data_IF_828766310716
#
_entry.id   IF_828766310716
#
_cell.length_a   1.000
_cell.length_b   1.000
_cell.length_c   1.000
_cell.angle_alpha   90.00
_cell.angle_beta   90.00
_cell.angle_gamma   90.00
#
_symmetry.space_group_name_H-M   'P 1'
#
loop_
_entity.id
_entity.type
_entity.pdbx_description
1 polymer ?
#
# COMPACT_ATOMS: atom_id res chain seq x y z
N UNK A 1 8.02 -22.61 4.76
CA UNK A 1 8.11 -21.70 5.32
C UNK A 1 7.14 -20.69 5.05
N UNK A 2 6.97 -20.23 3.11
CA UNK A 2 5.80 -19.49 3.20
C UNK A 2 4.60 -19.71 3.07
N UNK A 3 4.58 -20.79 3.75
CA UNK A 3 2.77 -21.39 3.44
C UNK A 3 2.24 -21.02 5.16
N UNK A 4 3.31 -20.99 6.07
CA UNK A 4 3.00 -20.68 7.69
C UNK A 4 2.08 -18.72 7.58
N UNK A 5 3.00 -18.31 6.87
CA UNK A 5 2.48 -17.04 7.34
C UNK A 5 1.12 -16.45 6.89
N UNK A 6 0.72 -17.15 5.45
CA UNK A 6 -0.85 -16.99 4.84
C UNK A 6 -2.20 -17.60 5.97
N UNK A 7 -1.08 -18.71 6.73
CA UNK A 7 -2.10 -19.43 7.83
C UNK A 7 -2.18 -18.21 9.11
N UNK A 8 -1.45 -17.43 9.44
CA UNK A 8 -1.44 -16.26 10.45
C UNK A 8 -2.34 -15.72 10.36
N UNK A 9 -2.37 -14.86 8.79
CA UNK A 9 -3.07 -13.37 8.65
C UNK A 9 -4.44 -13.78 8.61
N UNK A 10 -5.06 -15.53 8.36
CA UNK A 10 -6.26 -15.67 8.19
C UNK A 10 -6.67 -16.10 10.20
N UNK A 11 -6.17 -16.21 11.07
CA UNK A 11 -6.36 -16.71 12.15
C UNK A 11 -6.53 -15.73 12.96
N UNK A 12 -5.80 -14.42 12.46
CA UNK A 12 -6.25 -13.43 12.81
C UNK A 12 -7.72 -12.45 12.49
N UNK A 13 -7.83 -12.64 11.53
CA UNK A 13 -9.03 -12.22 11.13
C UNK A 13 -9.94 -12.67 11.92
N UNK A 14 -10.15 -13.90 12.13
CA UNK A 14 -10.91 -14.57 13.28
C UNK A 14 -11.63 -14.22 14.44
N UNK A 15 -10.75 -14.11 15.07
CA UNK A 15 -10.50 -13.25 16.63
C UNK A 15 -10.96 -11.42 16.75
N UNK A 16 -11.05 -11.05 15.40
CA UNK A 16 -11.33 -9.74 15.63
C UNK A 16 -13.14 -9.42 15.35
N UNK A 17 -13.88 -10.42 15.38
CA UNK A 17 -15.29 -10.63 15.00
C UNK A 17 -16.12 -10.32 16.04
N UNK A 18 -15.57 -9.90 17.01
CA UNK A 18 -16.20 -9.39 18.69
C UNK A 18 -16.28 -8.06 18.98
N UNK A 19 -15.78 -7.14 17.81
CA UNK A 19 -15.78 -5.54 18.83
C UNK A 19 -16.86 -4.98 17.59
N UNK A 20 -18.05 -5.17 18.03
CA UNK A 20 -19.37 -4.18 17.66
C UNK A 20 -18.92 -2.99 17.95
N UNK A 21 -18.51 -2.39 17.26
CA UNK A 21 -18.17 -0.93 16.81
C UNK A 21 -19.27 -0.14 16.01
N UNK A 22 -20.02 0.53 17.22
CA UNK A 22 -20.97 1.31 16.94
C UNK A 22 -20.50 2.38 15.96
N UNK A 23 -19.74 2.38 14.94
CA UNK A 23 -19.19 3.40 14.09
C UNK A 23 -19.05 3.69 12.68
N UNK A 24 -19.77 4.17 12.55
CA UNK A 24 -20.29 4.23 10.69
C UNK A 24 -18.88 3.49 9.67
N UNK A 25 -18.99 3.18 8.54
CA UNK A 25 -18.74 3.13 7.91
C UNK A 25 -16.58 3.79 7.71
N UNK A 26 -16.15 2.91 7.12
CA UNK A 26 -14.06 3.25 7.37
C UNK A 26 -13.74 3.19 8.39
N UNK A 27 -14.36 2.46 9.83
CA UNK A 27 -13.91 2.20 11.26
C UNK A 27 -13.37 0.88 11.40
N UNK A 28 -12.81 0.92 12.16
CA UNK A 28 -12.57 -0.98 12.54
C UNK A 28 -11.29 -1.74 12.01
N UNK A 29 -11.09 -2.59 12.16
CA UNK A 29 -10.05 -3.33 11.44
C UNK A 29 -10.77 -3.60 9.91
N UNK A 30 -9.68 -3.75 9.05
CA UNK A 30 -10.33 -4.01 7.63
C UNK A 30 -9.19 -4.60 7.04
N UNK A 31 -8.90 -5.63 6.21
CA UNK A 31 -8.24 -6.28 5.12
C UNK A 31 -9.11 -6.42 3.99
N UNK A 32 -8.15 -6.23 2.57
CA UNK A 32 -7.97 -6.08 1.40
C UNK A 32 -7.18 -6.30 0.91
N UNK A 33 -7.61 -6.24 -0.52
CA UNK A 33 -6.80 -6.55 -1.77
C UNK A 33 -6.34 -5.12 -2.70
N UNK A 34 -5.61 -4.75 -3.36
CA UNK A 34 -5.75 -3.50 -4.14
C UNK A 34 -4.77 -3.91 -5.61
N UNK A 35 -5.21 -3.68 -6.55
CA UNK A 35 -4.58 -4.19 -7.92
C UNK A 35 -3.49 -2.23 -8.45
N UNK A 36 -2.52 -2.75 -9.16
CA UNK A 36 -2.33 -0.94 -9.64
C UNK A 36 -1.49 -1.43 -10.24
N UNK A 37 -0.90 0.15 -10.88
CA UNK A 37 0.89 0.46 -11.66
C UNK A 37 1.02 0.89 -10.52
N UNK A 38 2.61 0.52 -10.91
CA UNK A 38 3.44 2.03 -10.50
C UNK A 38 4.61 2.58 -11.43
N UNK A 39 4.57 3.57 -11.64
CA UNK A 39 5.62 3.53 -12.42
C UNK A 39 6.58 4.69 -11.89
N UNK A 40 7.93 3.82 -12.39
CA UNK A 40 9.40 4.27 -11.67
C UNK A 40 9.95 5.26 -12.80
N UNK A 41 10.03 6.88 -12.22
CA UNK A 41 10.34 7.85 -12.81
C UNK A 41 12.25 7.76 -13.31
N UNK A 42 12.89 8.53 -14.23
CA UNK A 42 14.22 8.22 -14.75
C UNK A 42 14.58 6.89 -15.49
N UNK A 43 13.88 6.70 -16.50
CA UNK A 43 13.97 5.95 -17.81
C UNK A 43 13.39 4.43 -17.08
N UNK A 44 12.31 4.13 -16.09
CA UNK A 44 12.29 2.61 -15.28
C UNK A 44 10.90 2.60 -16.35
N UNK A 45 10.14 1.61 -15.70
CA UNK A 45 9.04 0.91 -16.61
C UNK A 45 7.89 0.96 -15.71
N UNK A 46 6.14 0.76 -16.24
CA UNK A 46 5.60 1.05 -15.43
C UNK A 46 5.58 -0.69 -14.88
N UNK A 47 5.06 -1.21 -13.68
CA UNK A 47 4.59 -2.38 -13.45
C UNK A 47 3.33 -2.69 -12.50
N UNK A 48 2.95 -3.77 -13.03
CA UNK A 48 1.52 -3.91 -12.34
C UNK A 48 1.99 -4.44 -11.26
N UNK A 49 1.13 -3.91 -9.65
CA UNK A 49 1.03 -4.31 -8.17
C UNK A 49 -0.19 -5.40 -7.89
N UNK A 50 0.17 -6.23 -7.22
CA UNK A 50 -0.87 -6.47 -6.16
C UNK A 50 -0.10 -6.42 -4.99
N UNK A 51 -1.31 -6.15 -4.32
CA UNK A 51 -0.80 -5.67 -2.70
C UNK A 51 -1.79 -6.46 -1.67
N UNK A 52 -1.46 -6.74 -0.86
CA UNK A 52 -2.41 -7.14 0.18
C UNK A 52 -2.68 -5.94 1.11
N UNK A 53 -3.40 -5.61 1.72
CA UNK A 53 -3.64 -4.07 2.67
C UNK A 53 -4.48 -4.52 4.31
N UNK A 54 -3.66 -4.47 5.15
CA UNK A 54 -4.59 -4.42 6.47
C UNK A 54 -4.35 -3.14 6.82
N UNK A 55 -5.53 -3.00 7.19
CA UNK A 55 -5.98 -1.20 8.12
C UNK A 55 -6.64 -1.20 9.40
N UNK A 56 -6.56 -0.15 10.05
CA UNK A 56 -7.43 0.67 11.32
C UNK A 56 -7.73 1.45 11.48
N UNK A 57 -9.17 2.17 10.85
CA UNK A 57 -9.49 3.22 10.59
C UNK A 57 -10.32 3.56 12.57
N UNK A 58 -10.47 4.93 12.58
CA UNK A 58 -10.78 5.58 13.96
C UNK A 58 -11.59 6.79 13.58
N UNK A 59 -12.89 6.93 14.19
CA UNK A 59 -13.54 8.23 13.76
C UNK A 59 -13.03 9.19 14.73
N UNK A 60 -12.84 10.49 14.77
CA UNK A 60 -12.34 11.79 15.70
C UNK A 60 -14.29 12.18 16.48
N UNK A 61 -14.61 11.81 17.67
CA UNK A 61 -15.46 12.32 17.77
C UNK A 61 -15.88 13.78 17.40
N UNK A 62 -17.30 13.65 17.25
CA UNK A 62 -18.34 14.82 16.83
C UNK A 62 -17.64 15.55 15.39
N UNK A 63 -17.01 14.59 14.88
CA UNK A 63 -16.86 15.22 13.37
C UNK A 63 -16.81 14.11 12.25
N UNK A 64 -16.79 14.28 11.13
CA UNK A 64 -16.93 13.62 9.63
C UNK A 64 -15.01 13.19 9.35
N UNK A 65 -14.07 13.30 10.42
CA UNK A 65 -13.23 13.21 10.12
C UNK A 65 -13.06 11.37 10.58
N UNK A 66 -12.15 10.97 9.99
CA UNK A 66 -11.68 9.79 9.85
C UNK A 66 -10.08 9.60 9.57
N UNK A 67 -9.17 8.86 11.05
CA UNK A 67 -7.84 8.26 10.75
C UNK A 67 -8.20 7.17 10.47
N UNK A 68 -7.04 6.64 9.56
CA UNK A 68 -6.90 5.55 9.06
C UNK A 68 -4.87 5.71 9.20
N UNK A 69 -4.65 3.91 9.50
CA UNK A 69 -4.01 3.60 10.14
C UNK A 69 -3.47 2.82 8.79
N UNK A 70 -2.69 2.15 8.21
CA UNK A 70 -2.53 0.79 7.11
C UNK A 70 -1.20 0.21 7.09
N UNK A 71 -1.25 -1.14 6.84
CA UNK A 71 0.11 -1.13 6.39
C UNK A 71 0.16 -1.88 4.94
N UNK A 72 0.50 -1.91 3.89
CA UNK A 72 0.97 -2.55 2.41
C UNK A 72 1.91 -3.73 2.33
N UNK A 73 1.73 -4.67 1.44
CA UNK A 73 2.61 -5.63 1.10
C UNK A 73 2.20 -5.68 -0.26
N UNK A 74 3.33 -5.47 -1.15
CA UNK A 74 3.70 -5.83 -2.67
C UNK A 74 4.01 -7.07 -3.12
N UNK A 75 3.44 -8.05 -3.44
CA UNK A 75 4.09 -9.63 -4.01
C UNK A 75 4.30 -9.23 -5.44
N UNK A 76 4.48 -8.03 -6.08
CA UNK A 76 4.92 -8.25 -7.41
C UNK A 76 6.60 -8.17 -7.50
N UNK A 77 6.32 -8.71 -8.59
CA UNK A 77 7.78 -8.74 -9.17
C UNK A 77 8.39 -8.36 -10.12
N UNK A 78 8.21 -6.57 -10.25
CA UNK A 78 8.26 -6.38 -11.52
C UNK A 78 9.47 -5.76 -12.00
N UNK A 79 10.15 -6.04 -13.34
CA UNK A 79 11.56 -5.51 -13.96
C UNK A 79 11.53 -4.21 -13.88
N UNK A 80 11.74 -3.29 -13.68
CA UNK A 80 11.61 -1.76 -13.24
C UNK A 80 12.83 -0.81 -14.22
N UNK A 81 13.99 -1.45 -14.60
CA UNK A 81 15.30 -1.70 -15.63
C UNK A 81 15.11 -2.43 -16.26
N UNK A 82 15.74 -2.13 -17.56
CA UNK A 82 16.32 -3.26 -18.71
C UNK A 82 16.83 -2.92 -19.84
N UNK A 83 18.22 -2.52 -19.50
CA UNK A 83 18.97 -1.72 -20.81
C UNK A 83 20.41 -2.61 -21.07
N UNK A 84 20.89 -3.18 -22.23
CA UNK A 84 22.53 -3.20 -22.28
C UNK A 84 22.53 -4.63 -21.17
N UNK A 85 21.90 -5.24 -21.20
CA UNK A 85 22.32 -6.70 -20.12
C UNK A 85 22.05 -6.61 -18.51
N UNK A 86 21.78 -5.19 -18.21
CA UNK A 86 21.53 -5.60 -16.89
C UNK A 86 19.59 -5.00 -16.41
N UNK A 87 19.32 -5.53 -15.99
CA UNK A 87 18.33 -5.87 -15.30
C UNK A 87 17.71 -5.78 -13.93
N UNK A 88 17.13 -4.72 -13.69
CA UNK A 88 16.85 -4.44 -11.91
C UNK A 88 15.37 -4.93 -11.95
N UNK A 89 15.19 -5.62 -11.29
CA UNK A 89 14.06 -6.23 -10.45
C UNK A 89 13.47 -5.26 -8.97
N UNK A 90 12.04 -4.55 -8.74
CA UNK A 90 11.29 -4.35 -7.44
C UNK A 90 10.99 -5.71 -6.91
N UNK A 91 11.19 -5.67 -5.60
CA UNK A 91 10.48 -6.93 -4.90
C UNK A 91 10.28 -6.20 -3.72
N UNK A 92 9.04 -7.39 -3.23
CA UNK A 92 9.20 -7.26 -1.48
C UNK A 92 8.84 -5.90 -1.02
N UNK A 93 7.63 -4.82 -2.07
CA UNK A 93 7.74 -3.92 -1.42
C UNK A 93 6.80 -3.86 -0.43
N UNK A 94 6.95 -3.08 1.19
CA UNK A 94 6.32 -2.71 2.24
C UNK A 94 6.37 -1.16 2.38
N UNK A 95 4.83 -0.76 2.82
CA UNK A 95 5.00 0.24 3.46
C UNK A 95 3.61 0.77 4.55
N UNK A 96 3.71 1.38 5.54
CA UNK A 96 3.09 1.74 6.41
C UNK A 96 2.86 3.17 6.10
N UNK A 97 1.29 3.40 6.64
CA UNK A 97 0.53 4.97 6.15
C UNK A 97 -0.38 5.43 7.57
N UNK A 98 -0.49 6.75 7.31
CA UNK A 98 -1.51 7.10 8.15
C UNK A 98 -2.29 8.09 6.59
N UNK A 99 -3.38 8.08 7.01
CA UNK A 99 -4.27 8.87 5.90
C UNK A 99 -5.38 9.45 6.92
N UNK A 100 -5.49 11.05 6.07
CA UNK A 100 -6.74 11.07 7.02
C UNK A 100 -7.87 11.67 6.32
N UNK A 101 -8.95 10.83 6.49
CA UNK A 101 -9.97 11.07 5.19
C UNK A 101 -11.33 12.38 6.42
N UNK A 102 -11.89 12.73 5.37
CA UNK A 102 -13.46 13.37 5.31
C UNK A 102 -14.71 12.80 5.14
N UNK A 103 -15.47 12.42 5.73
CA UNK A 103 -16.75 11.80 5.02
C UNK A 103 -17.68 12.72 4.29
N UNK A 104 -17.47 12.66 3.13
CA UNK A 104 -18.24 13.80 2.45
C UNK A 104 -19.66 13.43 2.23
N UNK A 105 -19.85 12.22 2.31
CA UNK A 105 -21.40 11.26 2.51
C UNK A 105 -21.02 10.41 3.54
N UNK A 106 -22.01 9.86 4.12
CA UNK A 106 -21.98 8.42 4.80
C UNK A 106 -21.18 7.37 3.95
N UNK A 107 -21.15 7.12 3.13
CA UNK A 107 -20.56 6.40 1.88
C UNK A 107 -19.48 6.26 0.96
N UNK A 108 -19.29 7.64 1.22
CA UNK A 108 -17.81 8.29 0.39
C UNK A 108 -16.79 9.06 1.47
N UNK A 109 -15.81 8.99 1.44
CA UNK A 109 -15.20 9.28 2.06
C UNK A 109 -13.25 9.37 1.37
N UNK A 110 -12.96 10.82 0.74
CA UNK A 110 -12.00 11.11 0.40
C UNK A 110 -10.88 11.54 1.33
N UNK A 111 -9.20 10.86 0.95
CA UNK A 111 -8.89 11.13 1.97
C UNK A 111 -7.55 11.78 1.25
N UNK A 112 -5.73 12.09 2.09
CA UNK A 112 -4.91 12.61 1.87
C UNK A 112 -3.91 11.07 2.72
N UNK A 113 -2.78 10.90 2.31
CA UNK A 113 -1.82 9.94 2.84
C UNK A 113 -0.65 10.00 3.11
N UNK A 114 0.12 10.37 4.28
CA UNK A 114 1.72 9.94 4.01
C UNK A 114 1.90 8.67 4.87
N UNK A 115 3.01 8.13 4.01
CA UNK A 115 3.25 6.63 4.11
C UNK A 115 5.23 6.45 4.54
N UNK A 116 5.76 5.52 5.06
CA UNK A 116 7.13 5.11 4.92
C UNK A 116 7.43 3.69 4.09
N UNK A 117 7.74 4.14 2.90
CA UNK A 117 7.89 3.00 1.69
C UNK A 117 9.19 1.91 1.58
N UNK A 118 9.37 1.40 1.91
CA UNK A 118 10.50 -0.12 1.71
C UNK A 118 10.25 -0.73 0.74
N UNK A 119 11.30 -0.71 -0.23
CA UNK A 119 11.33 -1.85 -1.09
C UNK A 119 13.00 -2.58 -1.60
N UNK A 120 12.78 -3.96 -1.78
CA UNK A 120 14.33 -4.51 -2.73
C UNK A 120 14.63 -4.41 -3.56
N UNK A 121 15.40 -3.98 -4.10
CA UNK A 121 15.73 -3.53 -5.89
C UNK A 121 16.99 -4.85 -5.99
N UNK A 122 17.18 -5.60 -6.79
CA UNK A 122 17.56 -6.72 -7.55
C UNK A 122 18.45 -5.91 -8.70
N UNK A 123 19.57 -6.23 -8.90
CA UNK A 123 20.36 -5.92 -10.12
C UNK A 123 21.09 -7.21 -10.75
N UNK A 124 21.05 -7.66 -11.60
CA UNK A 124 21.61 -8.60 -12.31
C UNK A 124 22.32 -8.07 -13.56
N UNK A 125 23.49 -8.06 -13.83
CA UNK A 125 24.24 -8.02 -14.97
C UNK A 125 25.88 -8.85 -15.42
N UNK A 126 25.49 -9.57 -16.62
CA UNK A 126 26.65 -10.24 -16.78
C UNK A 126 27.09 -11.34 -15.92
N UNK A 127 25.85 -12.17 -15.21
CA UNK A 127 26.02 -12.77 -14.19
C UNK A 127 26.62 -12.63 -12.52
N UNK A 128 26.60 -11.21 -12.72
CA UNK A 128 27.01 -10.99 -11.11
C UNK A 128 25.35 -10.40 -10.70
N UNK A 129 25.18 -10.54 -9.40
CA UNK A 129 24.31 -10.09 -8.74
C UNK A 129 24.26 -9.36 -7.83
N UNK A 130 23.18 -8.36 -7.38
CA UNK A 130 23.52 -7.13 -6.17
C UNK A 130 21.89 -6.91 -6.10
N UNK A 131 22.20 -7.06 -4.34
CA UNK A 131 20.86 -6.63 -3.77
C UNK A 131 21.08 -5.40 -2.92
N UNK A 132 19.95 -4.51 -2.95
CA UNK A 132 19.65 -3.00 -2.37
C UNK A 132 18.64 -2.81 -1.85
N UNK A 133 18.25 -2.30 -0.53
CA UNK A 133 16.95 -1.86 -0.17
C UNK A 133 17.40 -0.20 -0.16
N UNK A 134 15.61 0.61 -0.55
CA UNK A 134 15.84 1.53 -0.85
C UNK A 134 14.46 1.65 0.01
N UNK A 135 14.51 3.10 0.49
CA UNK A 135 13.32 3.25 1.52
C UNK A 135 13.13 4.58 1.77
N UNK A 136 11.62 5.67 1.49
CA UNK A 136 11.42 6.94 1.81
C UNK A 136 9.79 6.92 1.99
N UNK A 137 9.94 8.16 1.59
CA UNK A 137 8.53 8.85 1.88
C UNK A 137 7.38 9.13 0.69
N UNK A 138 6.08 8.85 1.15
CA UNK A 138 5.12 8.56 -0.19
C UNK A 138 4.32 9.63 0.40
N UNK A 139 3.80 10.80 -0.13
CA UNK A 139 2.25 11.27 -0.01
C UNK A 139 1.39 10.72 -1.26
N UNK A 140 0.12 10.69 -0.81
CA UNK A 140 -1.02 10.03 -1.70
C UNK A 140 -2.48 11.02 -1.56
N UNK A 141 -3.17 10.83 -2.27
CA UNK A 141 -4.77 11.37 -2.66
C UNK A 141 -5.60 9.91 -2.69
N UNK A 142 -6.71 9.51 -2.29
CA UNK A 142 -7.56 9.18 -2.95
C UNK A 142 -9.09 8.92 -1.86
N UNK A 143 -10.01 8.08 -2.21
CA UNK A 143 -11.74 8.29 -2.37
C UNK A 143 -11.30 6.45 -1.61
N UNK A 144 -12.59 6.50 -0.76
CA UNK A 144 -12.89 5.11 -0.60
C UNK A 144 -14.83 5.45 -0.56
N UNK A 145 -14.93 4.00 -0.73
CA UNK A 145 -16.76 4.01 -1.00
C UNK A 145 -17.31 2.84 0.08
N UNK A 146 -17.93 3.42 0.85
CA UNK A 146 -18.53 1.61 1.01
C UNK A 146 -19.77 1.12 0.37
N UNK A 147 -19.74 0.44 -0.21
CA UNK A 147 -20.51 -0.50 -1.06
C UNK A 147 -21.57 -1.32 -0.07
N UNK A 148 -21.44 -1.48 1.15
CA UNK A 148 -22.05 -2.24 1.63
C UNK A 148 -21.30 -1.91 3.83
N UNK A 149 -22.25 -2.67 4.35
CA UNK A 149 -21.95 -2.85 5.74
C UNK A 149 -20.30 -2.55 6.28
N UNK A 150 -20.00 -4.02 5.74
CA UNK A 150 -18.42 -4.19 5.66
C UNK A 150 -17.85 -4.17 4.12
N UNK A 151 -18.13 -3.91 3.34
CA UNK A 151 -17.61 -3.78 1.76
C UNK A 151 -16.98 -2.18 1.55
N UNK A 152 -16.06 -1.92 1.73
CA UNK A 152 -15.33 -0.47 0.89
C UNK A 152 -14.39 -0.60 -0.68
N UNK A 153 -15.08 -0.15 -1.20
CA UNK A 153 -13.91 0.43 -2.83
C UNK A 153 -12.77 0.96 -2.36
N UNK A 154 -11.57 0.95 -2.62
CA UNK A 154 -10.91 2.80 -2.85
C UNK A 154 -9.62 2.33 -4.24
N UNK A 155 -9.90 3.73 -4.32
CA UNK A 155 -8.79 4.52 -5.23
C UNK A 155 -7.79 5.02 -4.63
N UNK A 156 -6.58 5.05 -4.77
CA UNK A 156 -5.04 6.14 -4.57
C UNK A 156 -4.39 6.07 -5.27
N UNK A 157 -4.25 7.39 -5.58
CA UNK A 157 -2.76 7.78 -6.48
C UNK A 157 -1.89 8.13 -5.03
N UNK A 158 0.08 7.95 -5.43
CA UNK A 158 1.13 8.07 -4.38
C UNK A 158 1.80 8.03 -5.15
N UNK A 159 2.45 9.41 -4.84
CA UNK A 159 4.04 9.83 -5.03
C UNK A 159 4.96 9.22 -4.06
N UNK A 160 5.64 8.74 -3.88
CA UNK A 160 7.07 7.95 -3.39
C UNK A 160 8.34 8.91 -3.84
N UNK A 161 9.38 9.10 -2.90
CA UNK A 161 10.47 9.37 -3.00
C UNK A 161 11.53 8.43 -2.05
N UNK A 162 12.39 7.78 -2.89
CA UNK A 162 13.24 6.78 -2.55
C UNK A 162 14.33 6.97 -2.24
N UNK A 163 15.08 7.03 -1.21
CA UNK A 163 16.54 7.10 -1.47
C UNK A 163 17.06 5.34 -0.88
N UNK A 164 18.87 5.66 -1.25
CA UNK A 164 19.50 4.37 -0.60
C UNK A 164 21.03 4.86 0.63
N UNK A 165 21.48 4.94 1.59
CA UNK A 165 22.35 5.31 2.09
C UNK A 165 23.76 5.33 1.31
N UNK A 166 23.97 4.50 0.25
CA UNK A 166 24.86 4.26 -0.65
C UNK A 166 25.16 4.64 -1.98
N UNK A 167 24.10 5.34 -2.33
CA UNK A 167 23.83 6.07 -3.42
C UNK A 167 23.02 7.95 -3.64
N UNK A 168 24.07 8.81 -3.97
CA UNK A 168 23.42 10.11 -3.70
C UNK A 168 22.46 10.29 -5.02
N UNK A 169 21.30 9.28 -5.09
CA UNK A 169 19.88 9.34 -6.03
C UNK A 169 19.00 9.00 -5.44
N UNK A 170 18.13 9.97 -5.52
CA UNK A 170 16.43 9.94 -5.21
C UNK A 170 15.68 9.12 -6.70
N UNK A 171 15.04 8.08 -6.54
CA UNK A 171 14.41 7.31 -7.12
C UNK A 171 13.06 8.28 -6.75
N UNK A 172 11.88 8.16 -7.80
CA UNK A 172 10.63 8.79 -7.79
C UNK A 172 9.88 7.83 -8.14
N UNK A 173 8.82 7.86 -7.36
CA UNK A 173 8.14 6.77 -7.94
C UNK A 173 6.03 7.18 -8.18
N UNK A 174 5.60 6.79 -9.02
CA UNK A 174 4.32 7.55 -9.01
C UNK A 174 3.23 6.21 -9.08
N UNK A 175 2.61 5.76 -8.53
CA UNK A 175 1.47 4.52 -8.08
C UNK A 175 0.01 4.72 -8.22
N UNK A 176 -0.89 3.98 -8.83
CA UNK A 176 -2.35 4.38 -8.75
C UNK A 176 -3.24 2.90 -8.42
N UNK A 177 -3.45 2.68 -7.77
CA UNK A 177 -4.14 1.40 -6.88
C UNK A 177 -5.82 1.50 -7.05
N UNK A 178 -6.42 0.62 -7.33
CA UNK A 178 -7.65 0.50 -6.82
C UNK A 178 -7.79 -0.92 -6.24
N UNK A 179 -8.70 -1.05 -5.27
CA UNK A 179 -9.03 -1.80 -4.09
C UNK A 179 -10.42 -2.48 -3.71
N UNK A 180 -10.23 -3.34 -2.85
CA UNK A 180 -11.58 -3.65 -1.81
C UNK A 180 -10.89 -4.35 -0.55
N UNK A 181 -11.83 -3.63 0.64
CA UNK A 181 -11.82 -4.11 1.56
C UNK A 181 -13.22 -4.44 2.47
N UNK A 182 -12.69 -5.82 3.19
CA UNK A 182 -13.46 -5.85 4.28
C UNK A 182 -13.11 -5.27 5.63
N UNK A 183 -14.17 -4.97 6.32
CA UNK A 183 -14.22 -4.00 7.77
C UNK A 183 -14.96 -5.29 8.52
N UNK A 184 -14.38 -5.08 10.35
CA UNK A 184 -14.83 -5.48 11.13
C UNK A 184 -14.85 -4.77 12.45
#
# INVERSE_FOLDING_TARGET
MKKMIFAAILATVSAVSMAEGTNGHFTGFGVGAELGATDWSDGGRTVADVNAVGSYGFAFPGTELVGQADVKYNFGNGRVYSDNGVSIKARNTFSVGYAQGYRVTPNIMPYAKVSYVSTDLKASSGGLFGSSRVHGVGVGVGAKMAVDSNVELGAEYQHARLSNSDFDGHLKTNSLNVGAAIRF
#
